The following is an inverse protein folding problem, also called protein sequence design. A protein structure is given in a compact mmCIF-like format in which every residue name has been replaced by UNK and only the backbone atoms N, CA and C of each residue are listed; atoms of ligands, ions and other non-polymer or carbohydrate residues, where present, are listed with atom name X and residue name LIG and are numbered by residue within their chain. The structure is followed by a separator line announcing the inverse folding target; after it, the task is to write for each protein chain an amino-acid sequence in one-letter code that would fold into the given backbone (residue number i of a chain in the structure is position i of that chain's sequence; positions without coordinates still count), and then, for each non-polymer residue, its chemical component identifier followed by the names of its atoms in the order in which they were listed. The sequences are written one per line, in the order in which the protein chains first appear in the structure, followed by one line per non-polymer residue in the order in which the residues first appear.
data_IF_090587998590
#
_entry.id   IF_090587998590
#
_cell.length_a   1.000
_cell.length_b   1.000
_cell.length_c   1.000
_cell.angle_alpha   90.00
_cell.angle_beta   90.00
_cell.angle_gamma   90.00
#
_symmetry.space_group_name_H-M   'P 1'
#
loop_
_entity.id
_entity.type
_entity.pdbx_description
1 polymer ?
#
# COMPACT_ATOMS: atom_id res chain seq x y z
N UNK A 1 25.06 -13.43 -26.85
CA UNK A 1 24.55 -12.27 -27.36
C UNK A 1 22.68 -12.52 -27.23
N UNK A 2 22.19 -13.38 -26.47
CA UNK A 2 21.29 -13.27 -25.64
C UNK A 2 21.40 -12.92 -24.32
N UNK A 3 22.24 -13.63 -23.59
CA UNK A 3 22.34 -12.85 -22.24
C UNK A 3 22.58 -11.27 -22.04
N UNK A 4 22.99 -10.40 -22.73
CA UNK A 4 23.06 -9.17 -22.96
C UNK A 4 21.59 -8.65 -22.93
N UNK A 5 21.06 -9.38 -23.60
CA UNK A 5 19.24 -8.80 -23.87
C UNK A 5 18.71 -8.44 -22.77
N UNK A 6 19.02 -10.04 -21.90
CA UNK A 6 17.82 -10.12 -20.32
C UNK A 6 18.09 -9.55 -19.26
N UNK A 7 19.67 -8.63 -19.37
CA UNK A 7 20.10 -7.99 -18.24
C UNK A 7 19.28 -6.78 -18.34
N UNK A 8 19.52 -6.28 -19.84
CA UNK A 8 18.64 -4.66 -19.91
C UNK A 8 17.52 -4.94 -19.92
N UNK A 9 16.54 -5.84 -19.57
CA UNK A 9 14.99 -6.10 -19.63
C UNK A 9 14.64 -5.93 -17.99
N UNK A 10 15.64 -6.86 -17.44
CA UNK A 10 15.45 -6.88 -15.79
C UNK A 10 15.85 -5.50 -15.45
N UNK A 11 16.67 -4.86 -16.03
CA UNK A 11 17.24 -3.38 -15.45
C UNK A 11 16.04 -2.49 -15.64
N UNK A 12 15.19 -2.34 -16.95
CA UNK A 12 14.25 -1.67 -17.37
C UNK A 12 12.94 -1.83 -16.22
N UNK A 13 12.90 -3.03 -16.47
CA UNK A 13 11.69 -3.57 -15.71
C UNK A 13 11.68 -2.78 -13.94
N UNK A 14 13.12 -3.13 -13.34
CA UNK A 14 13.39 -2.82 -12.14
C UNK A 14 13.21 -0.90 -12.03
N UNK A 15 13.82 -0.26 -12.98
CA UNK A 15 13.23 1.13 -13.01
C UNK A 15 11.93 1.63 -13.30
N UNK A 16 11.33 0.51 -14.25
CA UNK A 16 9.98 1.44 -14.52
C UNK A 16 9.08 0.93 -12.63
N UNK A 17 9.44 -0.03 -12.15
CA UNK A 17 8.92 -0.59 -11.28
C UNK A 17 8.89 0.84 -10.06
N UNK A 18 9.96 1.15 -9.69
CA UNK A 18 10.84 2.46 -8.58
C UNK A 18 10.10 3.66 -9.50
N UNK A 19 9.85 3.98 -10.57
CA UNK A 19 9.33 5.15 -10.78
C UNK A 19 7.49 4.74 -11.01
N UNK A 20 7.09 3.84 -10.77
CA UNK A 20 5.87 3.88 -10.69
C UNK A 20 5.66 4.00 -9.08
N UNK A 21 6.38 3.30 -8.02
CA UNK A 21 6.34 3.11 -6.70
C UNK A 21 6.22 4.66 -6.40
N UNK A 22 7.44 5.28 -6.76
CA UNK A 22 6.98 6.75 -6.43
C UNK A 22 6.10 7.85 -6.99
N UNK A 23 5.48 7.81 -8.12
CA UNK A 23 4.56 7.85 -8.63
C UNK A 23 3.15 7.80 -7.74
N UNK A 24 3.09 6.43 -7.15
CA UNK A 24 1.85 6.25 -6.72
C UNK A 24 1.73 6.29 -5.14
N UNK A 25 2.91 6.69 -4.54
CA UNK A 25 3.18 7.33 -3.48
C UNK A 25 2.64 8.59 -3.47
N UNK A 26 2.89 9.35 -4.11
CA UNK A 26 2.85 11.03 -4.66
C UNK A 26 1.20 11.06 -4.25
N UNK A 27 0.35 10.38 -5.78
CA UNK A 27 -0.86 10.26 -5.90
C UNK A 27 -1.25 9.47 -4.95
N UNK A 28 -1.01 8.94 -3.66
CA UNK A 28 -1.87 8.68 -2.99
C UNK A 28 -1.83 9.71 -1.36
N UNK A 29 -0.68 10.64 -1.29
CA UNK A 29 -0.07 11.54 -0.85
C UNK A 29 -1.26 12.62 -1.02
N UNK A 30 -1.63 13.34 -2.28
CA UNK A 30 -2.29 14.09 -3.35
C UNK A 30 -3.73 14.08 -2.43
N UNK A 31 -4.27 12.11 -3.25
CA UNK A 31 -5.69 12.16 -2.46
C UNK A 31 -5.63 12.10 -0.77
N UNK A 32 -4.63 11.39 -0.15
CA UNK A 32 -4.89 12.27 1.28
C UNK A 32 -5.26 13.39 1.38
N UNK A 33 -4.34 14.36 1.09
CA UNK A 33 -4.77 15.75 0.62
C UNK A 33 -6.12 16.39 0.30
N UNK A 34 -6.46 15.46 -0.73
CA UNK A 34 -7.87 15.94 -1.51
C UNK A 34 -8.93 15.50 -0.29
N UNK A 35 -9.23 14.28 0.54
CA UNK A 35 -10.04 13.74 1.23
C UNK A 35 -10.25 14.26 2.58
N UNK A 36 -8.71 14.85 3.04
CA UNK A 36 -8.94 16.19 4.29
C UNK A 36 -9.66 17.46 3.94
N UNK A 37 -9.02 17.83 3.04
CA UNK A 37 -9.59 19.18 2.06
C UNK A 37 -11.51 19.15 2.44
N UNK A 38 -11.73 17.81 1.88
CA UNK A 38 -12.94 17.84 1.82
C UNK A 38 -13.90 17.48 3.53
N UNK A 39 -12.71 16.64 3.95
CA UNK A 39 -13.10 17.09 5.18
C UNK A 39 -13.31 18.45 5.87
N UNK A 40 -12.66 19.07 5.99
CA UNK A 40 -12.48 20.63 6.60
C UNK A 40 -12.87 21.69 6.61
N UNK A 41 -13.02 21.47 5.04
CA UNK A 41 -13.55 22.73 4.30
C UNK A 41 -15.71 22.47 3.89
N UNK A 42 -15.99 23.34 4.21
CA UNK A 42 -17.51 23.53 3.40
C UNK A 42 -18.04 23.58 2.15
N UNK A 43 -18.39 22.63 1.76
CA UNK A 43 -18.71 22.42 -0.02
C UNK A 43 -19.93 22.13 0.06
N UNK A 44 -20.27 22.59 -1.29
CA UNK A 44 -21.93 21.87 -1.75
C UNK A 44 -21.70 20.52 -2.08
N UNK A 45 -22.84 19.79 -1.41
CA UNK A 45 -22.45 18.53 -1.95
C UNK A 45 -22.95 17.77 -2.98
N UNK A 46 -23.28 18.62 -4.27
CA UNK A 46 -22.64 18.26 -5.52
C UNK A 46 -20.99 17.89 -5.46
N UNK A 47 -20.33 19.39 -5.34
CA UNK A 47 -19.21 19.42 -5.41
C UNK A 47 -18.23 17.98 -4.68
N UNK A 48 -18.72 17.80 -3.38
CA UNK A 48 -18.25 16.84 -2.83
C UNK A 48 -18.44 15.71 -3.67
N UNK A 49 -19.23 15.39 -4.03
CA UNK A 49 -19.87 13.80 -5.00
C UNK A 49 -18.69 13.68 -5.89
N UNK A 50 -18.59 14.75 -6.57
CA UNK A 50 -17.71 15.31 -8.10
C UNK A 50 -16.18 14.69 -7.32
N UNK A 51 -15.94 15.33 -6.35
CA UNK A 51 -14.64 15.09 -5.97
C UNK A 51 -14.69 13.54 -5.77
N UNK A 52 -15.33 12.82 -4.54
CA UNK A 52 -15.27 11.51 -3.90
C UNK A 52 -15.45 10.85 -5.52
N UNK A 53 -15.79 11.01 -6.70
CA UNK A 53 -15.85 9.96 -7.97
C UNK A 53 -14.37 10.19 -8.78
N UNK A 54 -13.80 11.57 -8.64
CA UNK A 54 -12.36 11.92 -9.00
C UNK A 54 -11.47 10.81 -8.45
N UNK A 55 -11.76 10.71 -7.08
CA UNK A 55 -10.72 10.40 -5.74
C UNK A 55 -10.89 8.72 -6.54
N UNK A 56 -11.64 8.12 -6.30
CA UNK A 56 -12.01 6.37 -6.96
C UNK A 56 -11.68 6.56 -8.29
N UNK A 57 -11.97 7.41 -9.40
CA UNK A 57 -11.44 6.80 -10.77
C UNK A 57 -10.06 6.92 -10.44
N UNK A 58 -9.32 7.92 -10.26
CA UNK A 58 -7.81 7.47 -9.58
C UNK A 58 -7.35 6.86 -9.17
N UNK A 59 -7.80 6.16 -7.96
CA UNK A 59 -7.96 4.84 -7.05
C UNK A 59 -8.18 4.02 -8.23
N UNK A 60 -9.27 3.51 -9.20
CA UNK A 60 -9.11 2.43 -9.99
C UNK A 60 -8.35 2.50 -11.26
N UNK A 61 -7.71 3.82 -11.58
CA UNK A 61 -6.65 3.54 -12.81
C UNK A 61 -5.15 3.15 -11.79
N UNK A 62 -4.99 3.33 -10.66
CA UNK A 62 -3.58 2.40 -9.76
C UNK A 62 -4.11 1.26 -9.91
N UNK A 63 -5.31 0.74 -9.90
CA UNK A 63 -5.36 -0.53 -9.07
C UNK A 63 -5.62 -0.91 -11.04
N UNK A 64 -5.31 -0.79 -11.72
CA UNK A 64 -5.35 -1.21 -13.01
C UNK A 64 -3.86 -1.04 -13.39
N UNK A 65 -2.84 -0.16 -12.72
CA UNK A 65 -1.50 0.53 -13.40
C UNK A 65 -0.89 -0.69 -11.83
N UNK A 66 -1.31 -1.14 -10.90
CA UNK A 66 -0.49 -2.36 -10.20
C UNK A 66 -0.50 -3.44 -10.78
N UNK A 67 -1.69 -3.86 -11.57
CA UNK A 67 -2.10 -5.25 -11.98
C UNK A 67 -1.68 -5.50 -12.93
N UNK A 68 -1.43 -4.26 -13.77
CA UNK A 68 -0.38 -4.05 -15.02
C UNK A 68 0.84 -4.68 -14.86
N UNK A 69 1.53 -3.96 -14.17
CA UNK A 69 3.06 -4.22 -13.63
C UNK A 69 3.32 -6.10 -13.31
N UNK A 70 2.04 -6.01 -12.40
CA UNK A 70 2.43 -7.41 -11.90
C UNK A 70 2.01 -8.77 -12.51
N UNK A 71 1.26 -8.28 -13.40
CA UNK A 71 0.94 -9.29 -15.12
C UNK A 71 2.51 -9.18 -15.75
N UNK A 72 2.91 -8.22 -15.82
CA UNK A 72 4.22 -8.17 -16.99
C UNK A 72 5.69 -8.75 -16.10
N UNK A 73 5.67 -8.73 -15.00
CA UNK A 73 6.60 -9.14 -14.10
C UNK A 73 6.43 -10.77 -14.21
N UNK A 74 5.23 -11.40 -13.94
CA UNK A 74 5.17 -12.33 -13.12
C UNK A 74 4.96 -13.01 -14.80
N UNK A 75 4.17 -12.36 -16.16
CA UNK A 75 4.38 -13.19 -17.43
C UNK A 75 6.13 -13.25 -17.78
N UNK A 76 7.38 -12.32 -17.37
CA UNK A 76 8.42 -12.47 -17.61
C UNK A 76 8.97 -13.48 -17.22
N UNK A 77 8.82 -13.61 -15.69
CA UNK A 77 9.21 -14.79 -14.58
C UNK A 77 8.99 -16.39 -15.23
N UNK A 78 7.51 -16.09 -15.42
CA UNK A 78 6.74 -17.26 -16.64
C UNK A 78 7.91 -17.89 -17.66
N UNK A 79 8.73 -16.94 -18.35
CA UNK A 79 9.31 -17.24 -19.81
C UNK A 79 10.80 -17.17 -19.26
N UNK A 80 11.38 -16.84 -17.97
CA UNK A 80 12.77 -17.11 -17.38
C UNK A 80 13.08 -16.15 -18.05
N UNK A 81 12.76 -14.98 -18.49
CA UNK A 81 13.58 -13.56 -18.49
C UNK A 81 14.02 -13.05 -17.44
N UNK A 82 13.28 -13.04 -16.09
CA UNK A 82 13.48 -12.41 -14.96
C UNK A 82 13.75 -13.66 -14.16
N UNK A 83 14.62 -13.75 -12.48
CA UNK A 83 15.00 -14.81 -11.92
C UNK A 83 14.01 -14.19 -11.15
N UNK A 84 13.18 -13.81 -10.37
CA UNK A 84 12.10 -13.33 -9.43
C UNK A 84 10.81 -12.81 -10.31
N UNK A 85 9.70 -13.34 -9.30
CA UNK A 85 8.57 -12.79 -10.10
C UNK A 85 7.99 -11.76 -8.47
N UNK A 86 8.97 -11.54 -7.34
CA UNK A 86 7.83 -10.74 -6.74
C UNK A 86 8.33 -9.49 -7.04
N UNK A 87 7.10 -8.85 -6.90
CA UNK A 87 6.88 -7.06 -7.18
C UNK A 87 6.60 -6.95 -6.04
N UNK A 88 7.04 -5.70 -6.04
CA UNK A 88 6.82 -4.04 -4.73
C UNK A 88 7.71 -4.80 -3.15
N UNK A 89 8.09 -6.00 -3.40
CA UNK A 89 9.00 -6.84 -2.14
C UNK A 89 9.96 -6.28 -1.47
N UNK A 90 10.84 -5.67 -2.50
CA UNK A 90 12.43 -6.18 -2.58
C UNK A 90 12.76 -4.53 -2.42
N UNK A 91 12.44 -3.35 -1.94
CA UNK A 91 13.20 -2.16 -2.27
C UNK A 91 12.33 -0.96 -1.31
N UNK A 92 13.04 -0.26 -0.12
CA UNK A 92 12.45 0.60 0.70
C UNK A 92 10.94 1.51 0.40
N UNK A 93 10.72 1.20 -1.33
CA UNK A 93 10.04 2.22 -2.06
C UNK A 93 8.67 1.32 -1.52
N UNK A 94 8.84 -0.26 -1.78
CA UNK A 94 7.75 -1.19 -1.63
C UNK A 94 7.17 -0.91 -0.23
N UNK A 95 7.71 -0.98 1.19
CA UNK A 95 7.36 -0.46 2.23
C UNK A 95 6.74 0.69 2.80
N UNK A 96 7.65 2.04 2.22
CA UNK A 96 6.74 2.83 1.90
C UNK A 96 5.72 3.37 1.59
N UNK A 97 5.28 2.42 0.37
CA UNK A 97 4.01 2.60 -0.90
C UNK A 97 2.66 1.84 0.43
N UNK A 98 3.39 0.98 0.49
CA UNK A 98 2.32 -0.11 1.53
C UNK A 98 1.99 1.04 3.05
N UNK A 99 3.06 1.25 3.23
CA UNK A 99 2.77 2.54 4.62
C UNK A 99 1.75 3.14 4.67
N UNK A 100 2.20 4.17 3.08
CA UNK A 100 1.06 5.33 2.67
C UNK A 100 -0.03 4.72 2.39
N UNK A 101 -0.49 3.51 1.70
CA UNK A 101 -1.57 3.23 1.31
C UNK A 101 -2.62 2.83 2.26
N UNK A 102 -1.87 1.87 3.58
CA UNK A 102 -2.41 2.07 4.73
C UNK A 102 -2.70 3.26 5.77
N UNK A 103 -1.80 4.67 5.43
CA UNK A 103 -2.27 5.52 5.72
C UNK A 103 -3.90 5.86 5.60
N UNK A 104 -3.71 6.28 4.11
CA UNK A 104 -4.84 6.62 3.40
C UNK A 104 -6.16 5.44 3.55
N UNK A 105 -6.31 4.46 3.18
CA UNK A 105 -6.89 3.32 3.78
C UNK A 105 -7.64 4.01 5.21
N UNK A 106 -6.68 4.33 6.25
CA UNK A 106 -7.49 4.68 7.61
C UNK A 106 -8.34 5.51 7.68
N UNK A 107 -7.56 6.47 6.42
CA UNK A 107 -8.14 8.10 6.39
C UNK A 107 -9.57 7.97 5.91
N UNK A 108 -9.65 7.15 4.90
CA UNK A 108 -11.36 6.89 3.86
C UNK A 108 -11.87 6.15 5.09
N UNK A 109 -11.54 5.35 6.12
CA UNK A 109 -12.41 4.97 6.80
C UNK A 109 -13.46 5.25 7.86
N UNK A 110 -12.59 6.81 8.38
CA UNK A 110 -12.98 7.47 9.01
C UNK A 110 -13.62 8.95 7.99
N UNK A 111 -13.63 9.09 6.78
CA UNK A 111 -13.75 10.01 5.86
C UNK A 111 -15.45 9.46 5.86
N UNK A 112 -16.59 9.99 6.16
CA UNK A 112 -17.99 9.80 5.73
C UNK A 112 -18.49 10.43 3.98
N UNK A 113 -18.23 9.07 3.05
CA UNK A 113 -18.61 9.81 1.91
C UNK A 113 -20.18 9.65 1.54
N UNK A 114 -20.21 10.41 0.50
CA UNK A 114 -21.49 11.22 0.38
C UNK A 114 -22.87 10.12 -0.14
N UNK A 115 -22.12 9.55 -1.13
CA UNK A 115 -22.72 7.81 -1.50
C UNK A 115 -22.31 6.55 -0.70
N UNK A 116 -22.99 5.52 -0.73
CA UNK A 116 -22.42 4.07 -0.06
C UNK A 116 -22.03 3.59 -0.55
N UNK A 117 -22.12 3.55 -2.44
CA UNK A 117 -22.03 3.09 -3.28
C UNK A 117 -20.37 3.65 -3.92
N UNK A 118 -19.85 4.31 -3.53
CA UNK A 118 -18.74 5.36 -3.64
C UNK A 118 -17.78 4.58 -2.23
N UNK A 119 -18.50 4.42 -1.38
CA UNK A 119 -17.52 4.14 0.46
C UNK A 119 -17.27 2.48 -0.07
N UNK A 120 -18.41 2.12 -0.61
CA UNK A 120 -17.87 0.31 -0.97
C UNK A 120 -17.41 0.39 -2.29
N UNK A 121 -17.15 0.80 -3.18
CA UNK A 121 -16.01 0.55 -4.12
C UNK A 121 -14.54 1.20 -3.85
N UNK A 122 -14.91 2.42 -2.93
CA UNK A 122 -13.28 2.90 -2.41
C UNK A 122 -12.93 1.31 -1.72
N UNK A 123 -13.46 1.19 -0.10
CA UNK A 123 -12.70 0.10 0.18
C UNK A 123 -12.25 -1.02 -0.71
N UNK A 124 -13.10 -1.55 -1.71
CA UNK A 124 -12.60 -2.70 -2.33
C UNK A 124 -11.08 -2.29 -3.20
N UNK A 125 -11.46 -1.73 -3.75
CA UNK A 125 -10.15 -0.58 -4.57
C UNK A 125 -8.82 -1.13 -3.61
N UNK A 126 -9.20 -0.05 -2.49
CA UNK A 126 -8.16 -0.23 -1.30
C UNK A 126 -7.74 -1.77 -1.04
N UNK A 127 -8.86 -2.76 -0.51
CA UNK A 127 -8.61 -3.70 -0.31
C UNK A 127 -7.54 -4.65 -1.49
N UNK A 128 -8.05 -4.73 -2.84
CA UNK A 128 -7.32 -5.13 -3.64
C UNK A 128 -6.14 -4.58 -3.89
N UNK A 129 -5.80 -3.14 -4.20
CA UNK A 129 -4.25 -2.74 -3.35
C UNK A 129 -3.50 -3.11 -2.34
N UNK A 130 -3.80 -3.61 -1.53
CA UNK A 130 -3.22 -3.72 -0.52
C UNK A 130 -2.97 -5.40 -0.58
N UNK A 131 -3.36 -6.44 -1.50
CA UNK A 131 -3.34 -7.81 -1.71
C UNK A 131 -2.19 -8.03 -2.12
N UNK A 132 -1.61 -6.97 -3.01
CA UNK A 132 -0.48 -6.47 -4.15
C UNK A 132 0.96 -6.59 -2.91
N UNK A 133 0.59 -6.72 -1.92
CA UNK A 133 2.04 -6.59 -0.51
C UNK A 133 1.71 -7.50 0.36
N UNK A 134 1.81 -8.57 0.33
CA UNK A 134 1.02 -10.11 1.29
C UNK A 134 2.14 -10.10 2.38
N UNK A 135 3.68 -9.57 2.10
CA UNK A 135 4.78 -9.90 2.72
C UNK A 135 4.91 -8.62 3.72
N UNK A 136 3.82 -7.25 3.72
CA UNK A 136 4.02 -6.37 4.68
C UNK A 136 2.42 -6.97 6.09
N UNK A 137 1.61 -7.66 4.96
CA UNK A 137 0.25 -7.68 5.96
C UNK A 137 0.33 -8.35 7.46
N UNK A 138 1.31 -9.29 7.29
CA UNK A 138 1.57 -10.15 8.72
C UNK A 138 3.42 -9.83 8.69
N UNK A 139 3.86 -8.99 8.72
CA UNK A 139 5.04 -9.05 9.65
C UNK A 139 4.60 -9.15 11.45
N UNK A 140 4.49 -10.39 11.78
CA UNK A 140 4.77 -10.96 12.70
C UNK A 140 5.83 -10.41 13.44
N UNK A 141 6.36 -9.27 14.32
CA UNK A 141 7.37 -9.24 14.76
C UNK A 141 7.11 -10.42 15.60
N UNK A 142 8.15 -11.60 15.87
CA UNK A 142 8.01 -12.27 16.90
C UNK A 142 9.84 -11.41 17.42
N UNK A 143 8.88 -11.00 18.45
CA UNK A 143 9.86 -10.24 19.43
C UNK A 143 10.95 -11.43 20.26
N UNK A 144 12.20 -12.04 19.44
CA UNK A 144 13.10 -12.31 20.32
C UNK A 144 13.53 -11.34 21.49
N UNK A 145 12.84 -11.79 22.61
CA UNK A 145 13.79 -10.76 23.53
C UNK A 145 13.24 -10.73 24.53
N UNK A 146 11.98 -10.65 25.14
CA UNK A 146 11.35 -10.46 26.60
C UNK A 146 11.00 -12.15 26.49
N UNK A 147 12.26 -12.36 27.66
CA UNK A 147 12.35 -13.47 28.18
C UNK A 147 10.86 -13.53 28.94
N UNK A 148 9.23 -14.40 28.41
CA UNK A 148 8.05 -15.07 29.11
C UNK A 148 8.28 -14.85 30.69
N UNK A 149 7.44 -14.16 31.50
CA UNK A 149 7.90 -14.17 33.02
C UNK A 149 7.19 -16.09 33.13
N UNK A 150 7.84 -16.58 33.73
CA UNK A 150 7.77 -18.05 34.06
C UNK A 150 6.33 -17.71 34.38
N UNK A 151 4.80 -18.67 34.10
CA UNK A 151 3.65 -18.44 34.52
C UNK A 151 3.77 -18.31 36.03
N UNK A 152 4.56 -19.48 36.79
CA UNK A 152 4.64 -19.57 38.20
C UNK A 152 5.00 -18.71 38.77
N UNK A 153 5.96 -17.65 38.13
CA UNK A 153 6.81 -16.49 39.29
C UNK A 153 5.83 -15.66 39.16
N UNK A 154 5.51 -15.29 40.85
CA UNK A 154 4.46 -13.70 41.53
C UNK A 154 5.28 -13.02 40.86
N UNK A 155 5.12 -11.52 40.71
CA UNK A 155 5.35 -9.94 40.40
C UNK A 155 5.76 -9.95 41.23
N UNK A 156 7.38 -9.28 41.74
CA UNK A 156 8.48 -9.43 42.65
C UNK A 156 7.56 -7.91 43.04
N UNK A 157 6.87 -7.67 44.32
CA UNK A 157 6.54 -6.16 44.45
C UNK A 157 7.85 -5.23 44.52
N UNK A 158 7.67 -4.37 43.58
CA UNK A 158 8.82 -3.14 44.03
C UNK A 158 8.43 -2.51 45.00
N UNK A 159 9.83 -2.37 45.35
CA UNK A 159 9.88 -1.27 46.58
C UNK A 159 10.01 -0.55 46.02
N UNK A 160 9.11 0.81 46.58
CA UNK A 160 9.17 1.81 46.36
C UNK A 160 10.46 2.42 47.68
N UNK A 161 11.37 3.10 46.85
CA UNK A 161 12.34 3.60 48.03
C UNK A 161 11.58 4.90 48.32
N UNK A 162 11.05 5.45 49.27
CA UNK A 162 11.40 7.00 49.85
C UNK A 162 12.99 7.45 49.69
#
# INVERSE_FOLDING_TARGET
MMKDNHVTIEENLIHSEADYLHFFQSLLQLLTHYIEELHFYSITDRKRYVAEKHILSSLFLIEKLHMHLLTRKTFFHKNEVISEANVFTDNTHGIIAFQTLRKFKKLTREYKFSDDSNNQQCERILRQLLNYYPQYVDQIRIMEGEKIPSPWRSPRKRKQRN
#
